data_IF_872996782892
#
_entry.id   IF_872996782892
#
_cell.length_a   1.000
_cell.length_b   1.000
_cell.length_c   1.000
_cell.angle_alpha   90.00
_cell.angle_beta   90.00
_cell.angle_gamma   90.00
#
_symmetry.space_group_name_H-M   'P 1'
#
loop_
_entity.id
_entity.type
_entity.pdbx_description
1 polymer ?
#
# COMPACT_ATOMS: atom_id res chain seq x y z
N UNK A 1 11.90 12.03 -3.27
CA UNK A 1 11.64 10.30 -1.93
C UNK A 1 10.26 11.19 -2.12
N UNK A 2 9.50 9.88 -2.32
CA UNK A 2 7.99 9.31 -2.40
C UNK A 2 7.26 9.78 -1.00
N UNK A 3 6.32 10.26 -1.23
CA UNK A 3 5.69 11.03 0.32
C UNK A 3 4.41 9.89 0.54
N UNK A 4 4.42 9.24 1.38
CA UNK A 4 2.67 8.07 1.67
C UNK A 4 1.84 9.00 2.93
N UNK A 5 0.70 9.47 2.10
CA UNK A 5 0.00 10.51 3.14
C UNK A 5 -1.33 8.80 3.13
N UNK A 6 -1.28 8.83 4.71
CA UNK A 6 -2.46 8.25 5.12
C UNK A 6 -3.97 8.55 5.09
N UNK A 7 -4.05 9.85 5.06
CA UNK A 7 -5.32 10.91 4.80
C UNK A 7 -5.32 10.95 3.19
N UNK A 8 -6.16 10.76 2.22
CA UNK A 8 -6.52 10.95 0.87
C UNK A 8 -7.08 11.93 0.84
N UNK A 9 -6.68 13.06 0.25
CA UNK A 9 -7.28 14.36 -0.23
C UNK A 9 -8.78 14.07 -0.41
N UNK A 10 -9.62 15.01 -0.17
CA UNK A 10 -11.29 14.70 -0.68
C UNK A 10 -11.38 14.75 -2.19
N UNK A 11 -10.46 15.05 -3.06
CA UNK A 11 -10.76 15.43 -4.73
C UNK A 11 -9.94 14.30 -5.26
N UNK A 12 -9.67 13.10 -4.57
CA UNK A 12 -9.27 11.99 -4.77
C UNK A 12 -10.10 10.91 -4.20
N UNK A 13 -10.62 11.16 -2.88
CA UNK A 13 -11.30 9.79 -2.32
C UNK A 13 -12.30 9.17 -3.16
N UNK A 14 -13.05 9.61 -4.22
CA UNK A 14 -14.09 8.52 -5.09
C UNK A 14 -13.28 7.70 -5.88
N UNK A 15 -11.64 8.53 -6.49
CA UNK A 15 -11.01 7.88 -7.68
C UNK A 15 -10.58 6.80 -6.82
N UNK A 16 -10.17 6.89 -5.51
CA UNK A 16 -9.36 5.64 -4.84
C UNK A 16 -10.22 4.79 -4.51
N UNK A 17 -11.23 4.98 -3.70
CA UNK A 17 -12.51 4.01 -3.80
C UNK A 17 -13.02 3.26 -4.96
N UNK A 18 -12.94 3.59 -6.01
CA UNK A 18 -13.41 2.98 -7.45
C UNK A 18 -11.89 2.54 -7.47
N UNK A 19 -10.72 2.76 -7.37
CA UNK A 19 -9.59 2.13 -7.99
C UNK A 19 -9.92 0.72 -7.00
N UNK A 20 -9.56 1.32 -5.81
CA UNK A 20 -9.85 -0.06 -4.43
C UNK A 20 -11.37 -1.26 -4.60
N UNK A 21 -12.31 -0.84 -5.35
CA UNK A 21 -13.25 -1.52 -5.42
C UNK A 21 -13.38 -2.56 -6.32
N UNK A 22 -12.53 -2.05 -7.59
CA UNK A 22 -12.28 -2.44 -9.07
C UNK A 22 -11.10 -3.36 -8.53
N UNK A 23 -9.99 -3.22 -7.84
CA UNK A 23 -8.88 -4.26 -7.38
C UNK A 23 -9.32 -5.21 -6.60
N UNK A 24 -10.09 -4.91 -5.57
CA UNK A 24 -11.06 -5.88 -4.70
C UNK A 24 -11.50 -7.03 -5.45
N UNK A 25 -12.42 -6.65 -6.78
CA UNK A 25 -13.29 -7.60 -7.18
C UNK A 25 -12.15 -8.29 -8.17
N UNK A 26 -11.19 -7.58 -9.13
CA UNK A 26 -10.09 -8.35 -9.48
C UNK A 26 -9.47 -9.89 -8.84
N UNK A 27 -9.23 -9.22 -7.09
CA UNK A 27 -8.30 -10.21 -6.73
C UNK A 27 -9.21 -11.15 -5.89
N UNK A 28 -10.61 -11.05 -6.25
CA UNK A 28 -11.28 -11.87 -5.08
C UNK A 28 -11.65 -11.50 -3.78
N UNK A 29 -10.96 -10.32 -3.45
CA UNK A 29 -10.40 -10.27 -1.69
C UNK A 29 -10.36 -8.87 -1.50
N UNK A 30 -10.71 -8.91 0.01
CA UNK A 30 -11.34 -7.56 0.80
C UNK A 30 -10.10 -6.94 0.92
N UNK A 31 -10.35 -5.24 0.34
CA UNK A 31 -9.04 -4.68 0.57
C UNK A 31 -9.81 -3.36 0.92
N UNK A 32 -9.26 -2.16 1.96
CA UNK A 32 -8.93 -1.26 2.10
C UNK A 32 -7.92 -0.54 2.06
N UNK A 33 -8.47 1.43 1.48
CA UNK A 33 -7.42 2.30 0.94
C UNK A 33 -7.19 2.76 2.23
N UNK A 34 -5.58 2.66 2.80
CA UNK A 34 -4.64 3.29 3.88
C UNK A 34 -4.14 4.05 3.73
N UNK A 35 -3.62 4.71 2.51
CA UNK A 35 -3.01 5.82 2.10
C UNK A 35 -2.96 6.08 0.27
N UNK A 36 -2.10 7.31 0.34
CA UNK A 36 -1.87 7.13 -1.32
C UNK A 36 -0.46 8.19 -0.98
N UNK A 37 0.35 7.98 -1.85
CA UNK A 37 1.51 8.05 -2.40
C UNK A 37 1.42 9.34 -3.55
N UNK A 38 2.27 10.54 -2.99
CA UNK A 38 2.87 11.56 -3.48
C UNK A 38 1.23 12.60 -4.71
N UNK A 39 0.17 12.49 -3.73
CA UNK A 39 -1.02 13.04 -4.04
C UNK A 39 -0.82 14.49 -4.62
N UNK A 40 0.16 15.12 -4.23
CA UNK A 40 0.58 16.48 -4.93
C UNK A 40 1.42 16.08 -6.02
N UNK A 41 1.51 15.29 -6.38
CA UNK A 41 1.72 14.84 -7.44
C UNK A 41 0.86 14.72 -9.05
N UNK A 42 -0.19 14.25 -8.49
CA UNK A 42 -1.31 14.25 -9.02
C UNK A 42 -2.31 14.88 -9.83
N UNK A 43 -1.74 15.85 -9.57
CA UNK A 43 -2.41 17.17 -9.79
C UNK A 43 -3.35 17.52 -9.61
N UNK A 44 -4.10 18.81 -9.19
CA UNK A 44 -5.63 20.07 -9.34
C UNK A 44 -5.44 20.08 -10.91
N UNK A 45 -5.75 19.05 -11.71
CA UNK A 45 -5.93 18.86 -13.05
C UNK A 45 -7.52 18.91 -12.60
N UNK A 46 -8.41 20.35 -12.61
CA UNK A 46 -9.43 21.11 -13.22
C UNK A 46 -10.37 20.83 -14.23
N UNK A 47 -9.58 19.73 -14.70
CA UNK A 47 -10.54 18.84 -15.97
C UNK A 47 -10.86 17.61 -15.43
N UNK A 48 -12.65 17.91 -16.04
CA UNK A 48 -13.12 16.29 -15.29
C UNK A 48 -13.26 15.02 -16.36
N UNK A 49 -11.88 15.74 -16.91
CA UNK A 49 -12.00 14.44 -18.38
C UNK A 49 -10.53 14.12 -18.69
N UNK A 50 -9.92 14.84 -18.02
CA UNK A 50 -8.24 13.96 -17.88
C UNK A 50 -7.86 12.40 -17.39
N UNK A 51 -7.64 11.70 -17.78
CA UNK A 51 -6.85 10.27 -17.10
C UNK A 51 -5.64 10.95 -16.07
N UNK A 52 -6.32 10.04 -14.77
CA UNK A 52 -5.08 10.80 -13.73
C UNK A 52 -4.22 9.10 -13.53
N UNK A 53 -2.91 9.46 -12.82
CA UNK A 53 -2.37 7.95 -12.63
C UNK A 53 -2.03 8.32 -10.60
N UNK A 54 -3.21 7.50 -9.85
CA UNK A 54 -3.37 7.44 -8.55
C UNK A 54 -2.00 6.35 -8.12
N UNK A 55 -1.50 5.96 -7.15
CA UNK A 55 -0.69 5.22 -6.46
C UNK A 55 -1.47 5.31 -4.89
N UNK A 56 -1.65 4.01 -4.63
CA UNK A 56 -2.59 3.65 -3.24
C UNK A 56 -1.78 2.59 -2.90
N UNK A 57 -1.87 2.89 -1.00
CA UNK A 57 -1.71 1.30 -0.25
C UNK A 57 -3.06 1.05 0.17
N UNK A 58 -3.43 -0.23 -0.38
CA UNK A 58 -4.10 -1.27 -0.36
C UNK A 58 -3.81 -1.87 0.45
N UNK A 59 -4.51 -2.29 1.86
CA UNK A 59 -4.46 -3.39 3.02
C UNK A 59 -5.92 -3.95 3.16
N UNK A 60 -5.31 -5.40 3.12
CA UNK A 60 -6.52 -6.50 3.31
C UNK A 60 -6.10 -7.68 3.33
N UNK A 61 -6.75 -8.96 3.32
CA UNK A 61 -6.69 -10.15 3.47
C UNK A 61 -6.25 -10.95 2.44
N UNK A 62 -5.40 -11.54 1.65
CA UNK A 62 -5.25 -12.08 0.79
C UNK A 62 -4.55 -13.68 1.12
N UNK A 63 -5.14 -14.58 0.59
CA UNK A 63 -5.19 -16.21 1.19
C UNK A 63 -4.75 -16.39 2.45
N UNK A 64 -5.77 -15.79 3.34
CA UNK A 64 -5.94 -15.75 4.50
C UNK A 64 -4.96 -15.19 5.64
N UNK A 65 -3.73 -14.32 5.36
CA UNK A 65 -2.84 -13.16 5.35
C UNK A 65 -3.06 -12.25 5.28
N UNK A 66 -2.90 -11.10 6.53
CA UNK A 66 -3.11 -9.67 6.16
C UNK A 66 -1.90 -9.45 5.72
N UNK A 67 -2.44 -8.19 4.08
CA UNK A 67 -1.30 -8.16 3.55
C UNK A 67 -1.50 -6.71 3.17
N UNK A 68 -0.06 -5.35 3.05
CA UNK A 68 -0.84 -4.14 2.78
C UNK A 68 0.31 -3.89 1.18
N UNK A 69 -0.18 -3.63 0.01
CA UNK A 69 0.40 -3.24 -1.15
C UNK A 69 0.51 -2.07 -1.50
N UNK A 70 1.10 -1.88 -2.01
CA UNK A 70 1.62 -0.50 -2.91
C UNK A 70 1.16 -0.66 -4.47
N UNK A 71 -0.38 -0.16 -4.83
CA UNK A 71 -0.71 -0.69 -6.37
C UNK A 71 -0.92 1.04 -7.10
N UNK A 72 -0.50 1.00 -8.24
CA UNK A 72 -0.86 1.86 -9.45
C UNK A 72 -2.20 1.69 -10.69
N UNK A 73 -2.64 2.66 -10.19
CA UNK A 73 -3.68 2.71 -11.13
C UNK A 73 -4.30 3.80 -12.02
N UNK A 74 -4.08 3.69 -13.14
CA UNK A 74 -4.71 4.83 -14.07
C UNK A 74 -6.27 4.80 -13.98
N UNK A 75 -6.94 5.85 -13.45
CA UNK A 75 -8.15 6.39 -13.05
C UNK A 75 -8.78 7.38 -14.68
N UNK A 76 -9.53 7.05 -15.22
CA UNK A 76 -10.38 7.95 -16.32
C UNK A 76 -12.09 8.07 -15.85
N UNK A 77 -11.85 9.48 -15.60
CA UNK A 77 -13.77 9.74 -15.33
C UNK A 77 -14.59 9.14 -16.62
N UNK A 78 -15.42 8.30 -16.13
CA UNK A 78 -16.45 7.84 -17.15
C UNK A 78 -18.19 8.66 -16.89
N UNK A 79 -18.75 7.98 -18.06
CA UNK A 79 -20.12 8.46 -17.68
C UNK A 79 -20.52 8.47 -16.43
N UNK A 80 -20.72 7.51 -15.66
CA UNK A 80 -21.09 6.39 -14.33
C UNK A 80 -20.15 5.84 -13.60
N UNK A 81 -18.63 6.98 -13.02
CA UNK A 81 -18.13 6.51 -11.97
C UNK A 81 -16.31 6.81 -12.70
N UNK A 82 -15.51 6.26 -13.01
CA UNK A 82 -14.62 5.78 -12.87
C UNK A 82 -14.38 4.51 -14.28
N UNK A 83 -13.58 4.82 -15.18
CA UNK A 83 -12.58 3.83 -15.48
C UNK A 83 -11.14 3.40 -15.07
N UNK A 84 -10.81 2.16 -14.68
CA UNK A 84 -9.62 1.95 -13.89
C UNK A 84 -8.94 0.77 -14.89
N UNK A 85 -7.65 1.42 -14.40
CA UNK A 85 -6.51 0.34 -15.34
C UNK A 85 -5.54 0.11 -14.16
N UNK A 86 -5.34 -1.25 -13.82
CA UNK A 86 -4.61 -1.52 -13.12
C UNK A 86 -2.72 -1.54 -13.65
N UNK A 87 -1.73 -0.46 -13.39
CA UNK A 87 -0.77 -0.23 -14.14
C UNK A 87 0.51 -1.07 -13.77
N UNK A 88 -0.08 -2.34 -12.69
CA UNK A 88 1.19 -2.83 -12.02
C UNK A 88 1.75 -2.67 -10.56
N UNK A 89 2.19 -3.51 -10.76
CA UNK A 89 3.26 -3.23 -8.30
C UNK A 89 4.27 -2.54 -8.67
N UNK A 90 4.96 -1.56 -8.56
CA UNK A 90 5.92 -0.90 -7.80
C UNK A 90 6.30 -1.79 -6.95
N UNK A 91 6.91 -3.39 -7.46
CA UNK A 91 7.64 -4.27 -6.11
C UNK A 91 8.71 -3.59 -5.86
N UNK A 92 8.66 -3.34 -4.45
CA UNK A 92 10.11 -2.93 -4.05
C UNK A 92 10.98 -3.10 -4.76
N UNK A 93 11.97 -2.12 -5.25
CA UNK A 93 13.63 -2.25 -5.81
C UNK A 93 14.03 -2.88 -4.41
N UNK A 94 14.75 -4.05 -5.28
CA UNK A 94 15.84 -4.42 -4.59
C UNK A 94 17.05 -3.39 -4.11
N UNK A 95 16.71 -3.46 -2.39
CA UNK A 95 17.58 -2.33 -2.10
C UNK A 95 16.83 -1.21 -1.57
N UNK A 96 15.51 -1.30 -1.22
CA UNK A 96 14.71 -0.21 -0.74
C UNK A 96 14.46 -1.04 0.70
N UNK A 97 14.33 0.79 2.07
CA UNK A 97 15.12 0.30 3.21
C UNK A 97 14.08 -0.57 3.79
N UNK A 98 12.86 -0.65 2.97
CA UNK A 98 11.89 -2.53 3.66
C UNK A 98 12.30 -3.55 3.95
N UNK A 99 13.12 -3.89 2.81
CA UNK A 99 14.24 -5.34 3.25
C UNK A 99 15.52 -5.48 3.90
N UNK A 100 15.84 -3.87 4.34
CA UNK A 100 16.90 -4.04 5.18
C UNK A 100 16.42 -4.52 7.10
N UNK A 101 15.04 -4.24 7.09
CA UNK A 101 15.09 -4.23 8.28
C UNK A 101 14.36 -5.32 9.08
N UNK A 102 14.34 -6.40 7.94
CA UNK A 102 14.19 -8.05 8.29
C UNK A 102 16.05 -8.36 8.94
N UNK A 103 15.91 -8.91 9.87
CA UNK A 103 17.20 -9.70 10.03
C UNK A 103 17.58 -10.57 9.42
N UNK A 104 18.59 -10.89 8.69
CA UNK A 104 19.64 -11.54 8.02
C UNK A 104 18.85 -13.07 8.70
N UNK A 105 18.15 -14.09 7.44
CA UNK A 105 17.74 -15.26 7.35
C UNK A 105 18.74 -16.09 8.39
N UNK A 106 18.06 -16.80 9.71
CA UNK A 106 19.07 -17.42 10.84
C UNK A 106 19.21 -16.83 11.87
N UNK A 107 19.37 -15.06 11.71
CA UNK A 107 19.66 -14.33 12.96
C UNK A 107 18.68 -14.25 14.12
N UNK A 108 17.29 -14.24 13.42
CA UNK A 108 16.46 -14.12 14.22
C UNK A 108 16.18 -15.15 15.73
N UNK A 109 16.67 -16.23 15.28
CA UNK A 109 16.11 -17.39 15.88
C UNK A 109 16.92 -17.21 17.64
N UNK A 110 18.23 -17.33 17.45
CA UNK A 110 19.88 -17.26 18.07
C UNK A 110 19.20 -15.99 18.87
N UNK A 111 19.19 -15.04 18.66
CA UNK A 111 18.92 -13.69 19.61
C UNK A 111 17.67 -13.95 20.34
N UNK A 112 16.53 -14.56 19.94
CA UNK A 112 15.70 -14.42 20.69
C UNK A 112 16.15 -15.67 21.83
N UNK A 113 16.61 -16.67 21.77
CA UNK A 113 16.76 -17.22 22.63
C UNK A 113 17.79 -16.94 23.51
N UNK A 114 18.65 -15.87 23.28
CA UNK A 114 19.79 -14.89 24.35
C UNK A 114 19.49 -14.24 25.26
N UNK A 115 17.51 -13.15 24.26
CA UNK A 115 17.12 -12.40 25.14
C UNK A 115 15.47 -13.01 26.05
N UNK A 116 15.06 -14.01 25.68
CA UNK A 116 14.10 -14.44 26.34
C UNK A 116 14.68 -14.84 27.77
N UNK A 117 15.60 -15.46 28.02
CA UNK A 117 15.88 -15.69 29.48
C UNK A 117 16.56 -14.27 29.99
N UNK A 118 16.51 -13.27 29.48
CA UNK A 118 17.31 -11.89 30.28
C UNK A 118 16.10 -11.22 30.72
N UNK A 119 14.65 -11.33 30.14
CA UNK A 119 14.08 -10.26 30.35
C UNK A 119 12.60 -11.24 30.73
N UNK A 120 11.45 -10.56 31.68
CA UNK A 120 10.20 -11.24 32.23
C UNK A 120 9.30 -11.08 30.96
N UNK A 121 9.63 -10.38 30.09
CA UNK A 121 8.77 -10.41 29.10
C UNK A 121 9.21 -9.61 28.12
N UNK A 122 8.71 -10.15 26.58
CA UNK A 122 9.86 -9.90 25.25
C UNK A 122 9.08 -9.19 24.24
N UNK A 123 8.50 -8.25 23.62
CA UNK A 123 7.41 -7.47 23.02
C UNK A 123 8.39 -7.78 21.25
N UNK A 124 8.30 -8.29 20.40
CA UNK A 124 8.22 -8.15 19.15
C UNK A 124 7.29 -7.30 18.12
N UNK A 125 8.39 -6.08 17.82
CA UNK A 125 7.30 -4.89 17.04
C UNK A 125 7.24 -5.66 15.56
N UNK A 126 6.58 -6.27 14.99
CA UNK A 126 6.77 -6.40 13.60
C UNK A 126 5.87 -5.35 13.02
N UNK A 127 6.80 -4.43 12.41
CA UNK A 127 6.32 -3.46 11.61
C UNK A 127 5.80 -4.29 10.11
N UNK A 128 4.37 -3.89 9.39
CA UNK A 128 4.08 -4.50 8.25
C UNK A 128 3.60 -3.47 7.73
N UNK A 129 4.25 -2.26 7.49
CA UNK A 129 3.66 -0.69 6.76
C UNK A 129 4.81 -0.58 6.01
N UNK A 130 4.09 0.03 4.87
CA UNK A 130 5.39 0.65 3.92
C UNK A 130 6.22 1.37 4.50
N UNK A 131 7.22 1.87 4.12
CA UNK A 131 8.41 3.09 4.17
C UNK A 131 8.15 3.82 3.12
#
# INVERSE_FOLDING_TARGET
MSRVEETIPDSLVVAAEAACAWFAQERESEFKVTGIVDPEEVGDQDSASTSREIQLILCGTQDGNEVCLRERFKVTPASAGFDVIHLGDNSPELGSPAPMLDPPAGVREGWLDTVIGKHAFVVLVFYRGFW
#
